data_IF_172853492437
#
_entry.id   IF_172853492437
#
_cell.length_a   1.000
_cell.length_b   1.000
_cell.length_c   1.000
_cell.angle_alpha   90.00
_cell.angle_beta   90.00
_cell.angle_gamma   90.00
#
_symmetry.space_group_name_H-M   'P 1'
#
loop_
_entity.id
_entity.type
_entity.pdbx_description
1 polymer ?
#
# COMPACT_ATOMS: atom_id res chain seq x y z
N UNK A 1 0.17 8.23 29.69
CA UNK A 1 0.54 8.61 28.45
C UNK A 1 -0.70 7.52 27.55
N UNK A 2 -1.40 8.20 26.22
CA UNK A 2 -2.58 7.29 26.16
C UNK A 2 -1.85 5.91 24.82
N UNK A 3 -2.91 4.99 25.33
CA UNK A 3 -2.48 3.52 24.45
C UNK A 3 -3.46 3.57 23.36
N UNK A 4 -3.59 3.43 22.10
CA UNK A 4 -3.74 3.20 21.11
C UNK A 4 -3.39 1.70 20.81
N UNK A 5 -4.33 0.36 20.09
CA UNK A 5 -4.22 -0.53 20.08
C UNK A 5 -4.64 -1.43 18.76
N UNK A 6 -3.47 -2.13 18.24
CA UNK A 6 -3.94 -2.40 16.87
C UNK A 6 -3.98 -3.53 16.98
N UNK A 7 -5.46 -4.76 16.43
CA UNK A 7 -5.28 -6.13 16.28
C UNK A 7 -5.46 -6.52 14.87
N UNK A 8 -4.31 -7.39 14.69
CA UNK A 8 -4.43 -8.28 13.07
C UNK A 8 -4.44 -9.70 13.63
N UNK A 9 -5.02 -10.68 12.22
CA UNK A 9 -4.64 -11.90 12.88
C UNK A 9 -3.67 -12.25 11.40
N UNK A 10 -3.13 -11.22 10.76
CA UNK A 10 -1.99 -11.81 9.19
C UNK A 10 -0.38 -12.17 10.03
N UNK A 11 -0.13 -12.97 9.09
CA UNK A 11 1.11 -13.33 9.21
C UNK A 11 2.19 -13.24 8.16
N UNK A 12 1.25 -12.81 7.38
CA UNK A 12 2.48 -12.85 5.49
C UNK A 12 3.23 -11.50 5.46
N UNK A 13 4.19 -11.30 4.78
CA UNK A 13 4.33 -10.04 4.36
C UNK A 13 3.76 -9.74 3.42
N UNK A 14 3.80 -8.42 3.64
CA UNK A 14 2.72 -7.37 2.51
C UNK A 14 2.40 -6.04 2.80
N UNK A 15 1.45 -5.19 2.72
CA UNK A 15 1.06 -4.03 3.01
C UNK A 15 0.49 -3.89 4.78
N UNK A 16 -0.12 -4.97 5.07
CA UNK A 16 -0.44 -4.96 6.06
C UNK A 16 0.87 -4.87 7.47
N UNK A 17 1.35 -5.69 6.89
CA UNK A 17 2.78 -5.88 7.77
C UNK A 17 3.54 -3.96 8.09
N UNK A 18 3.77 -3.78 6.25
CA UNK A 18 4.02 -2.29 6.46
C UNK A 18 3.70 -1.59 6.91
N UNK A 19 2.18 -1.47 7.02
CA UNK A 19 0.90 -0.31 7.63
C UNK A 19 1.34 -0.42 9.43
N UNK A 20 1.43 -1.46 9.67
CA UNK A 20 1.31 -2.03 11.24
C UNK A 20 2.63 -0.69 11.57
N UNK A 21 3.65 -1.08 10.92
CA UNK A 21 5.24 0.27 11.21
C UNK A 21 4.76 1.52 11.00
N UNK A 22 4.09 1.81 9.96
CA UNK A 22 3.78 3.01 9.96
C UNK A 22 2.84 3.53 10.67
N UNK A 23 1.80 2.97 10.89
CA UNK A 23 1.24 3.55 11.99
C UNK A 23 1.54 3.52 13.56
N UNK A 24 2.52 2.57 14.04
CA UNK A 24 3.84 3.09 14.98
C UNK A 24 4.59 4.05 14.98
N UNK A 25 5.10 4.34 14.15
CA UNK A 25 5.43 5.76 13.82
C UNK A 25 4.63 6.60 14.13
N UNK A 26 3.53 7.26 13.07
CA UNK A 26 2.63 7.93 12.95
C UNK A 26 2.10 8.34 14.27
N UNK A 27 1.60 7.01 15.17
CA UNK A 27 1.53 6.99 16.63
C UNK A 27 1.97 7.89 17.77
N UNK A 28 3.32 7.39 17.27
CA UNK A 28 4.30 8.16 18.10
C UNK A 28 4.89 9.66 18.21
N UNK A 29 4.83 9.84 17.11
CA UNK A 29 4.88 11.41 16.05
C UNK A 29 3.45 11.91 17.29
N UNK A 30 2.27 11.51 16.84
CA UNK A 30 1.49 12.04 17.45
C UNK A 30 0.87 11.68 19.05
N UNK A 31 2.12 11.59 20.17
CA UNK A 31 2.23 11.27 21.28
C UNK A 31 1.75 10.23 21.83
N UNK A 32 1.49 8.77 21.34
CA UNK A 32 0.15 7.75 21.70
C UNK A 32 1.49 7.11 21.65
N UNK A 33 1.70 5.66 23.04
CA UNK A 33 1.72 4.80 22.66
C UNK A 33 0.94 3.67 22.17
N UNK A 34 1.71 2.65 21.47
CA UNK A 34 1.06 1.82 20.28
C UNK A 34 1.39 0.53 20.91
N UNK A 35 -0.15 -0.27 21.31
CA UNK A 35 0.50 -1.42 21.10
C UNK A 35 -0.18 -2.61 20.37
N UNK A 36 0.43 -3.78 19.61
CA UNK A 36 0.11 -4.72 18.57
C UNK A 36 0.11 -5.56 19.07
N UNK A 37 -1.50 -6.20 18.90
CA UNK A 37 -1.73 -7.37 19.11
C UNK A 37 -1.67 -8.18 17.85
N UNK A 38 -0.90 -9.37 17.31
CA UNK A 38 -0.65 -10.31 15.80
C UNK A 38 -0.61 -11.94 16.48
N UNK A 39 -0.12 -12.26 15.87
CA UNK A 39 0.03 -14.01 15.67
C UNK A 39 1.08 -13.97 15.69
N UNK A 40 1.96 -14.87 16.41
CA UNK A 40 3.15 -15.17 16.62
C UNK A 40 3.78 -15.64 14.79
N UNK A 41 4.81 -15.56 14.77
CA UNK A 41 5.57 -15.30 13.03
C UNK A 41 4.94 -14.47 12.05
N UNK A 42 4.11 -13.11 12.90
CA UNK A 42 3.95 -12.63 11.94
C UNK A 42 4.95 -11.82 11.10
N UNK A 43 5.48 -11.69 9.89
CA UNK A 43 6.20 -10.70 9.27
C UNK A 43 6.78 -9.47 10.03
N UNK A 44 5.18 -8.79 10.19
CA UNK A 44 5.82 -7.70 10.47
C UNK A 44 6.36 -7.27 12.28
N UNK A 45 6.65 -8.31 13.44
CA UNK A 45 7.27 -8.53 14.20
C UNK A 45 8.78 -7.99 14.64
N UNK A 46 9.50 -8.51 13.57
CA UNK A 46 10.74 -8.03 13.32
C UNK A 46 11.40 -6.40 13.13
N UNK A 47 9.93 -5.92 12.07
CA UNK A 47 10.35 -4.23 12.02
C UNK A 47 9.73 -3.46 12.95
N UNK A 48 8.65 -4.02 13.77
CA UNK A 48 7.93 -3.19 14.60
C UNK A 48 8.95 -3.24 16.37
N UNK A 49 9.38 -4.74 16.50
CA UNK A 49 10.40 -4.38 17.60
C UNK A 49 11.19 -3.39 17.74
N UNK A 50 11.47 -2.68 16.64
CA UNK A 50 12.56 -1.95 16.63
C UNK A 50 11.91 -0.11 16.67
N UNK A 51 10.55 -0.29 16.24
CA UNK A 51 10.03 0.78 16.50
C UNK A 51 9.69 1.13 18.35
N UNK A 52 9.87 2.33 18.74
CA UNK A 52 10.14 3.21 20.36
C UNK A 52 8.19 3.35 20.40
N UNK A 53 8.42 3.38 21.42
CA UNK A 53 6.87 3.41 21.75
C UNK A 53 5.77 2.31 21.68
N UNK A 54 6.61 1.21 21.08
CA UNK A 54 5.54 -0.08 20.65
C UNK A 54 5.62 -0.91 21.91
N UNK A 55 4.44 -1.47 21.96
CA UNK A 55 4.35 -2.91 22.89
C UNK A 55 3.85 -4.15 22.04
N UNK A 56 4.25 -4.85 21.76
CA UNK A 56 4.15 -6.27 20.93
C UNK A 56 3.61 -7.41 21.89
N UNK A 57 2.00 -7.44 21.31
CA UNK A 57 1.91 -8.96 21.93
C UNK A 57 1.54 -10.18 21.34
N UNK A 58 2.15 -10.78 21.07
CA UNK A 58 2.09 -11.88 19.89
C UNK A 58 1.53 -13.84 20.85
N UNK A 59 0.76 -13.53 19.80
CA UNK A 59 0.26 -14.93 20.17
C UNK A 59 0.20 -16.19 19.37
N UNK A 60 0.11 -17.56 19.33
CA UNK A 60 -0.22 -18.60 18.51
C UNK A 60 -1.39 -18.37 17.66
N UNK A 61 -1.63 -18.56 16.43
CA UNK A 61 -2.65 -17.56 14.94
C UNK A 61 -4.05 -18.71 15.61
N UNK A 62 -4.33 -19.69 16.65
CA UNK A 62 -5.12 -20.80 16.63
C UNK A 62 -5.89 -19.84 17.78
N UNK A 63 -5.21 -19.66 19.06
CA UNK A 63 -4.75 -18.93 20.39
C UNK A 63 -5.97 -17.53 19.91
N UNK A 64 -5.39 -16.85 18.77
CA UNK A 64 -5.68 -15.57 18.90
C UNK A 64 -7.48 -15.67 18.07
N UNK A 65 -7.25 -16.48 16.81
CA UNK A 65 -8.79 -16.56 16.71
C UNK A 65 -9.25 -17.03 17.42
N UNK A 66 -9.44 -17.97 18.12
CA UNK A 66 -10.18 -18.92 19.47
C UNK A 66 -10.61 -17.06 20.07
N UNK A 67 -9.97 -16.89 20.58
CA UNK A 67 -10.71 -15.85 21.36
C UNK A 67 -11.21 -14.83 20.69
N UNK A 68 -10.60 -14.03 19.92
CA UNK A 68 -11.19 -13.56 19.04
C UNK A 68 -12.58 -13.51 18.85
N UNK A 69 -13.04 -14.58 17.76
CA UNK A 69 -13.82 -15.25 17.41
C UNK A 69 -14.98 -15.56 18.01
N UNK A 70 -14.31 -16.38 18.96
CA UNK A 70 -15.39 -16.99 20.39
C UNK A 70 -16.19 -15.90 21.06
N UNK A 71 -15.76 -15.01 21.61
CA UNK A 71 -15.66 -14.47 22.18
C UNK A 71 -15.10 -13.90 23.85
N UNK A 72 -14.54 -15.27 23.46
CA UNK A 72 -13.77 -15.88 25.35
C UNK A 72 -12.63 -15.09 25.04
N UNK A 73 -12.46 -14.81 26.48
CA UNK A 73 -11.39 -13.60 27.19
C UNK A 73 -10.16 -13.73 26.70
N UNK A 74 -9.52 -12.78 26.08
CA UNK A 74 -8.54 -12.77 26.20
C UNK A 74 -7.83 -12.60 27.58
N UNK A 75 -6.63 -13.07 28.53
CA UNK A 75 -6.07 -12.78 29.65
C UNK A 75 -6.28 -11.36 30.36
N UNK A 76 -7.06 -11.77 31.29
CA UNK A 76 -7.26 -10.71 32.36
C UNK A 76 -6.54 -9.03 32.09
N UNK A 77 -5.25 -9.30 32.05
CA UNK A 77 -4.19 -8.08 31.28
C UNK A 77 -4.67 -7.68 30.19
N UNK A 78 -4.62 -8.29 29.29
CA UNK A 78 -4.98 -7.94 27.82
C UNK A 78 -6.59 -7.46 27.60
N UNK A 79 -6.77 -8.08 28.21
CA UNK A 79 -8.33 -7.53 28.45
C UNK A 79 -8.69 -5.89 28.82
N UNK A 80 -8.00 -5.53 30.36
CA UNK A 80 -8.10 -4.29 30.88
C UNK A 80 -7.03 -3.08 29.89
N UNK A 81 -6.21 -4.05 29.35
CA UNK A 81 -5.78 -2.85 28.50
C UNK A 81 -6.36 -2.52 27.32
N UNK A 82 -7.43 -3.59 26.88
CA UNK A 82 -8.54 -2.92 25.53
C UNK A 82 -9.19 -2.50 26.03
N UNK A 83 -9.68 -2.09 27.69
CA UNK A 83 -10.94 -1.65 27.78
C UNK A 83 -10.22 -0.20 28.11
N UNK A 84 -9.40 0.09 28.71
CA UNK A 84 -8.59 0.95 29.19
C UNK A 84 -8.15 2.21 27.83
N UNK A 85 -7.70 1.40 27.11
CA UNK A 85 -7.53 2.00 25.25
C UNK A 85 -7.61 3.19 24.94
N UNK A 86 -7.43 4.16 24.48
CA UNK A 86 -7.66 5.68 23.98
C UNK A 86 -8.79 5.14 22.41
N UNK A 87 -8.21 3.95 22.15
CA UNK A 87 -8.62 3.52 20.32
C UNK A 87 -8.38 2.19 20.42
N UNK A 88 -9.01 1.92 19.42
CA UNK A 88 -8.86 0.37 18.98
C UNK A 88 -8.82 0.27 17.10
N UNK A 89 -7.36 0.25 16.72
CA UNK A 89 -7.53 -0.12 15.10
C UNK A 89 -7.53 -1.40 15.06
N UNK A 90 -8.61 -1.82 14.25
CA UNK A 90 -9.15 -3.00 13.61
C UNK A 90 -8.27 -3.44 12.30
N UNK A 91 -7.41 -4.18 11.90
CA UNK A 91 -6.53 -4.66 10.28
C UNK A 91 -7.38 -5.84 9.88
N UNK A 92 -8.51 -6.54 10.22
CA UNK A 92 -9.16 -7.55 9.52
C UNK A 92 -10.60 -7.32 9.91
N UNK A 93 -11.75 -7.10 9.15
CA UNK A 93 -12.83 -6.76 9.09
C UNK A 93 -13.65 -8.12 9.92
N UNK A 94 -13.22 -8.99 9.87
CA UNK A 94 -13.86 -10.05 10.94
C UNK A 94 -13.72 -9.93 11.98
N UNK A 95 -12.74 -9.23 12.50
CA UNK A 95 -12.46 -9.23 13.96
C UNK A 95 -13.71 -7.91 14.72
N UNK A 96 -13.59 -6.89 13.70
CA UNK A 96 -14.79 -5.82 14.31
C UNK A 96 -15.88 -6.10 15.60
N UNK A 97 -17.06 -7.28 14.81
CA UNK A 97 -17.45 -7.93 15.56
C UNK A 97 -17.45 -8.12 16.94
N UNK A 98 -16.02 -8.94 17.37
CA UNK A 98 -15.84 -9.32 18.72
C UNK A 98 -14.89 -8.10 19.33
N UNK A 99 -14.51 -7.25 18.88
CA UNK A 99 -13.91 -6.24 19.25
C UNK A 99 -14.47 -5.25 19.65
N UNK A 100 -15.96 -4.67 18.88
CA UNK A 100 -16.95 -3.94 19.49
C UNK A 100 -17.70 -4.07 20.59
N UNK A 101 -17.42 -5.17 21.71
CA UNK A 101 -17.80 -4.97 23.04
C UNK A 101 -16.90 -4.29 24.10
N UNK A 102 -15.59 -3.76 24.28
CA UNK A 102 -15.03 -2.83 24.17
C UNK A 102 -15.15 -1.57 24.56
N UNK A 103 -15.29 -0.67 25.14
CA UNK A 103 -15.68 0.23 25.37
C UNK A 103 -14.75 1.53 24.82
N UNK A 104 -14.05 1.54 24.40
CA UNK A 104 -13.03 2.35 23.54
C UNK A 104 -13.34 2.78 22.16
N UNK A 105 -13.35 3.32 21.12
CA UNK A 105 -13.87 3.78 20.04
C UNK A 105 -12.92 2.54 19.31
N UNK A 106 -13.84 2.15 17.88
CA UNK A 106 -13.53 0.56 17.07
C UNK A 106 -13.15 1.77 16.23
N UNK A 107 -11.61 1.03 15.03
CA UNK A 107 -11.43 2.06 13.89
C UNK A 107 -11.12 0.82 12.97
N UNK A 108 -12.36 0.33 11.70
CA UNK A 108 -11.64 -0.75 10.71
C UNK A 108 -10.87 0.22 9.63
N UNK A 109 -9.29 -0.38 9.88
CA UNK A 109 -8.89 -0.03 8.57
C UNK A 109 -8.86 -0.64 7.41
N UNK A 110 -9.19 -0.72 6.37
CA UNK A 110 -9.78 -1.10 5.08
C UNK A 110 -8.53 -0.85 4.15
N UNK A 111 -7.59 -2.48 4.42
CA UNK A 111 -6.53 -2.80 3.69
C UNK A 111 -6.82 -2.79 2.26
N UNK A 112 -8.12 -3.69 2.42
CA UNK A 112 -8.41 -4.41 0.43
C UNK A 112 -9.68 -4.21 0.13
N UNK A 113 -9.56 -3.16 -0.10
CA UNK A 113 -10.74 -2.26 -0.64
C UNK A 113 -12.71 -3.31 -0.53
N UNK A 114 -12.42 -4.01 0.06
CA UNK A 114 -13.18 -5.04 -0.08
C UNK A 114 -14.46 -4.13 0.82
N UNK A 115 -15.86 -4.83 0.73
CA UNK A 115 -17.41 -3.83 1.32
C UNK A 115 -17.36 -5.34 1.92
N UNK A 116 -17.07 -6.09 2.39
CA UNK A 116 -17.52 -7.24 3.11
C UNK A 116 -17.55 -7.07 4.41
N UNK A 117 -18.58 -6.83 5.56
CA UNK A 117 -18.63 -6.65 6.71
C UNK A 117 -18.46 -5.31 7.24
N UNK A 118 -18.32 -4.30 6.47
CA UNK A 118 -17.88 -3.01 6.83
C UNK A 118 -19.15 -2.38 7.66
N UNK A 119 -20.45 -2.74 7.06
CA UNK A 119 -21.30 -2.44 8.15
C UNK A 119 -21.34 -2.37 9.48
N UNK A 120 -20.59 -3.20 9.86
CA UNK A 120 -20.16 -4.08 11.52
C UNK A 120 -19.61 -2.81 12.29
N UNK A 121 -18.79 -1.79 11.88
CA UNK A 121 -17.89 -1.07 12.21
C UNK A 121 -18.72 -0.07 12.43
N UNK A 122 -18.50 0.71 13.50
CA UNK A 122 -18.95 2.46 13.76
C UNK A 122 -18.47 3.00 12.96
N UNK A 123 -16.80 3.38 12.87
CA UNK A 123 -15.91 3.95 12.13
C UNK A 123 -14.95 2.93 10.82
N UNK A 124 -14.71 3.53 10.01
CA UNK A 124 -13.95 2.60 8.87
C UNK A 124 -12.79 3.80 8.44
N UNK A 125 -11.58 3.38 8.29
CA UNK A 125 -10.65 4.73 7.82
C UNK A 125 -10.15 3.61 6.58
N UNK A 126 -10.35 4.17 5.51
CA UNK A 126 -10.09 4.18 4.01
C UNK A 126 -9.24 4.12 3.71
N UNK A 127 -8.25 4.15 2.55
CA UNK A 127 -6.99 4.65 2.52
C UNK A 127 -6.98 5.15 1.12
N UNK A 128 -8.33 4.98 0.09
CA UNK A 128 -8.55 5.77 -0.93
C UNK A 128 -9.76 6.58 -0.85
N UNK A 129 -10.22 7.36 -1.85
CA UNK A 129 -11.71 8.22 -2.18
C UNK A 129 -12.42 6.82 -2.55
N UNK A 130 -11.67 6.17 -3.50
CA UNK A 130 -12.71 5.57 -4.38
C UNK A 130 -13.30 4.39 -3.76
N UNK A 131 -11.99 3.78 -2.79
CA UNK A 131 -12.76 2.84 -1.51
C UNK A 131 -13.96 3.55 -0.84
N UNK A 132 -13.27 4.52 -0.11
CA UNK A 132 -14.91 5.18 0.83
C UNK A 132 -16.06 5.22 -0.30
N UNK A 133 -15.99 5.85 -1.36
CA UNK A 133 -17.22 6.16 -2.13
C UNK A 133 -17.88 5.03 -2.75
N UNK A 134 -17.00 4.15 -3.18
CA UNK A 134 -17.67 2.75 -3.55
C UNK A 134 -18.65 2.02 -2.30
N UNK A 135 -17.75 2.10 -0.36
CA UNK A 135 -18.47 1.40 0.69
C UNK A 135 -19.30 2.42 0.90
N UNK A 136 -19.97 3.74 0.54
CA UNK A 136 -20.99 4.53 0.47
C UNK A 136 -22.24 4.06 -0.11
N UNK A 137 -21.68 4.47 -1.39
CA UNK A 137 -22.67 3.61 -2.37
C UNK A 137 -23.37 2.33 -2.07
N UNK A 138 -22.39 1.78 -1.04
CA UNK A 138 -22.91 -0.10 -1.10
C UNK A 138 -23.94 0.30 0.41
N UNK A 139 -23.59 0.88 0.98
CA UNK A 139 -24.45 1.10 2.39
C UNK A 139 -25.63 1.67 1.74
N UNK A 140 -26.24 2.80 0.92
CA UNK A 140 -27.16 3.42 0.38
C UNK A 140 -28.23 2.41 -0.37
N UNK A 141 -27.30 1.26 -1.19
CA UNK A 141 -28.18 -0.06 -1.87
C UNK A 141 -28.09 -0.59 -1.04
N UNK A 142 -28.00 -1.01 0.17
CA UNK A 142 -28.65 -1.51 1.75
C UNK A 142 -29.78 -1.06 1.92
N UNK A 143 -30.03 -0.19 1.59
CA UNK A 143 -31.09 0.48 2.05
C UNK A 143 -30.24 1.29 4.04
N UNK A 144 -29.12 1.43 3.88
CA UNK A 144 -28.41 1.93 5.84
C UNK A 144 -29.44 3.17 5.60
N UNK A 145 -30.01 3.76 6.62
CA UNK A 145 -30.11 5.33 6.80
C UNK A 145 -28.59 6.15 7.52
N UNK A 146 -28.77 6.95 6.42
CA UNK A 146 -27.13 7.28 6.83
C UNK A 146 -27.06 7.65 8.56
N UNK A 147 -28.37 7.87 9.41
CA UNK A 147 -27.27 7.90 10.74
C UNK A 147 -26.98 6.87 11.52
N UNK A 148 -27.26 5.48 10.74
CA UNK A 148 -26.37 3.89 10.84
C UNK A 148 -25.53 3.68 9.95
N UNK A 149 -25.11 4.39 9.25
CA UNK A 149 -23.86 4.44 8.10
C UNK A 149 -23.04 4.72 9.23
N UNK A 150 -21.48 3.37 9.26
CA UNK A 150 -20.07 3.80 9.33
C UNK A 150 -20.06 5.05 9.77
N UNK A 151 -19.16 5.89 10.67
CA UNK A 151 -18.63 6.98 10.40
C UNK A 151 -17.07 6.78 8.84
N UNK A 152 -17.32 7.02 7.79
CA UNK A 152 -15.76 6.43 6.81
C UNK A 152 -14.97 8.19 7.04
N UNK A 153 -13.94 7.40 6.95
CA UNK A 153 -12.88 8.62 6.80
C UNK A 153 -11.83 7.96 6.08
N UNK A 154 -11.35 8.74 5.33
CA UNK A 154 -9.95 8.67 4.45
C UNK A 154 -8.89 9.06 5.66
N UNK A 155 -7.94 8.40 5.61
CA UNK A 155 -6.63 8.16 6.32
C UNK A 155 -5.81 7.29 5.68
N UNK A 156 -4.47 7.89 4.56
CA UNK A 156 -3.65 7.10 3.79
C UNK A 156 -3.08 6.87 4.22
N UNK A 157 -1.73 5.98 4.01
CA UNK A 157 -0.66 5.69 4.89
C UNK A 157 0.43 6.80 4.28
N UNK A 158 1.12 7.26 5.81
CA UNK A 158 2.31 7.95 5.62
C UNK A 158 3.59 7.12 5.47
N UNK A 159 4.85 8.31 4.57
CA UNK A 159 5.98 8.12 4.43
C UNK A 159 6.95 8.30 4.98
N UNK A 160 7.79 7.85 5.73
CA UNK A 160 9.16 8.14 5.81
C UNK A 160 9.86 8.87 5.09
N UNK A 161 9.71 9.92 5.03
CA UNK A 161 11.15 10.55 4.04
C UNK A 161 12.41 10.39 4.35
N UNK A 162 13.13 10.50 3.34
CA UNK A 162 14.81 9.99 3.73
C UNK A 162 15.58 11.40 4.30
N UNK A 163 16.39 11.26 5.15
CA UNK A 163 17.19 12.40 5.59
C UNK A 163 17.43 13.35 4.50
N UNK A 164 17.75 12.86 3.24
CA UNK A 164 18.35 13.84 2.07
C UNK A 164 17.51 13.10 0.73
N UNK A 165 16.96 14.25 0.27
CA UNK A 165 16.50 14.15 -1.21
C UNK A 165 16.99 13.34 -2.01
N UNK A 166 17.05 12.21 -2.63
CA UNK A 166 18.04 11.30 -3.38
C UNK A 166 17.76 12.47 -4.54
N UNK A 167 19.21 13.23 -4.60
CA UNK A 167 19.60 13.76 -6.07
C UNK A 167 20.30 12.56 -7.40
N UNK A 168 18.88 12.18 -7.82
CA UNK A 168 19.53 11.40 -8.98
C UNK A 168 20.23 12.35 -10.04
N UNK A 169 20.93 12.61 -9.76
CA UNK A 169 21.29 13.81 -10.65
C UNK A 169 22.83 12.56 -10.96
N UNK A 170 23.01 12.00 -12.61
CA UNK A 170 23.77 12.03 -13.30
C UNK A 170 23.27 12.24 -14.81
N UNK A 171 23.57 13.09 -16.15
CA UNK A 171 23.15 12.95 -17.12
C UNK A 171 23.59 11.21 -17.51
N UNK A 172 22.23 10.82 -17.72
CA UNK A 172 22.66 9.38 -17.99
C UNK A 172 23.15 9.38 -19.73
N UNK A 173 24.19 8.53 -19.39
CA UNK A 173 24.68 7.83 -20.96
C UNK A 173 23.53 7.20 -21.85
N UNK A 174 23.48 7.90 -22.71
CA UNK A 174 22.88 8.12 -23.82
C UNK A 174 22.93 6.93 -24.57
N UNK A 175 23.65 6.16 -24.22
CA UNK A 175 23.62 4.46 -24.62
C UNK A 175 23.46 3.59 -23.73
N UNK A 176 23.00 4.12 -22.69
CA UNK A 176 22.08 3.38 -21.74
C UNK A 176 21.05 2.80 -21.72
N UNK A 177 20.70 1.26 -21.71
CA UNK A 177 19.28 0.76 -21.96
C UNK A 177 18.77 0.81 -20.53
N UNK A 178 17.44 1.97 -20.90
CA UNK A 178 16.32 1.86 -19.34
C UNK A 178 15.96 0.78 -19.15
N UNK A 179 16.34 0.91 -17.48
CA UNK A 179 15.82 -0.55 -16.66
C UNK A 179 14.70 -0.04 -15.83
N UNK A 180 13.36 -0.78 -15.65
CA UNK A 180 12.14 -0.84 -15.49
C UNK A 180 12.13 -1.95 -14.82
N UNK A 181 11.76 -1.44 -13.12
CA UNK A 181 11.81 -1.95 -12.08
C UNK A 181 9.38 -2.86 -11.95
N UNK A 182 9.69 -3.51 -11.42
CA UNK A 182 8.13 -3.90 -11.15
C UNK A 182 8.56 -4.69 -9.82
N UNK A 183 7.85 -4.89 -8.44
CA UNK A 183 7.99 -5.63 -7.43
C UNK A 183 6.26 -6.07 -6.59
N UNK A 184 6.26 -6.90 -6.39
CA UNK A 184 4.90 -7.38 -5.23
C UNK A 184 5.13 -9.07 -5.59
N UNK A 185 3.80 -9.42 -4.68
CA UNK A 185 4.11 -10.82 -4.63
C UNK A 185 3.25 -11.18 -5.82
N UNK A 186 3.54 -12.74 -6.22
CA UNK A 186 2.89 -13.43 -7.76
C UNK A 186 2.05 -14.03 -7.21
N UNK A 187 0.98 -12.95 -7.58
CA UNK A 187 -0.38 -13.58 -7.63
C UNK A 187 -1.64 -12.66 -8.59
N UNK A 188 -1.98 -13.20 -9.25
CA UNK A 188 -3.45 -12.69 -10.05
C UNK A 188 -3.67 -11.02 -10.14
N UNK A 189 -4.49 -10.20 -8.85
CA UNK A 189 -4.35 -9.36 -8.42
C UNK A 189 -2.95 -8.07 -8.74
N UNK A 190 -1.95 -8.33 -9.02
CA UNK A 190 -0.78 -7.76 -8.95
C UNK A 190 -0.43 -7.59 -10.56
N UNK A 191 -1.01 -8.06 -11.56
CA UNK A 191 -1.13 -7.79 -13.40
C UNK A 191 0.01 -8.29 -13.75
N UNK A 192 1.20 -8.65 -13.54
CA UNK A 192 2.56 -8.99 -13.85
C UNK A 192 2.45 -9.83 -14.72
N UNK A 193 1.59 -10.66 -15.52
CA UNK A 193 1.05 -11.02 -16.84
C UNK A 193 0.73 -10.13 -17.68
N UNK A 194 0.10 -8.87 -17.55
CA UNK A 194 0.21 -7.71 -18.65
C UNK A 194 1.51 -6.94 -18.76
N UNK A 195 2.08 -7.06 -17.67
CA UNK A 195 3.54 -6.37 -18.00
C UNK A 195 4.27 -7.31 -19.17
N UNK A 196 4.19 -8.48 -18.43
CA UNK A 196 4.87 -9.52 -18.96
C UNK A 196 4.53 -9.29 -20.97
N UNK A 197 3.26 -9.13 -21.27
CA UNK A 197 2.78 -9.15 -22.37
C UNK A 197 3.13 -7.67 -23.09
N UNK A 198 3.06 -6.35 -22.09
CA UNK A 198 3.48 -4.99 -22.89
C UNK A 198 5.27 -5.37 -22.74
N UNK A 199 6.32 -6.25 -22.47
CA UNK A 199 7.39 -6.44 -22.54
C UNK A 199 7.91 -7.29 -24.12
N UNK A 200 6.96 -7.95 -24.05
CA UNK A 200 6.70 -8.37 -25.80
C UNK A 200 6.60 -7.29 -26.71
N UNK A 201 5.39 -6.59 -26.37
CA UNK A 201 4.90 -5.36 -27.54
C UNK A 201 6.54 -4.37 -27.51
N UNK A 202 7.09 -4.23 -26.43
CA UNK A 202 8.15 -3.02 -26.58
C UNK A 202 9.43 -3.93 -27.53
N UNK A 203 9.82 -5.13 -27.44
CA UNK A 203 10.40 -5.45 -28.15
C UNK A 203 10.22 -5.96 -29.56
N UNK A 204 8.97 -6.48 -30.03
CA UNK A 204 8.45 -6.56 -30.96
C UNK A 204 9.01 -5.12 -31.73
N UNK A 205 8.68 -3.50 -30.98
CA UNK A 205 8.85 -2.57 -31.89
C UNK A 205 9.98 -2.24 -31.50
N UNK A 206 10.87 -2.98 -30.94
CA UNK A 206 12.62 -2.58 -30.77
C UNK A 206 12.47 -1.33 -29.76
N UNK A 207 12.04 -1.17 -28.85
CA UNK A 207 12.30 0.00 -27.61
C UNK A 207 13.05 -1.00 -26.94
N UNK A 208 14.46 -0.16 -26.64
CA UNK A 208 15.49 -0.74 -25.83
C UNK A 208 15.26 -0.33 -24.29
N UNK A 209 14.42 -2.01 -23.69
CA UNK A 209 14.84 -1.49 -22.38
C UNK A 209 14.95 -3.17 -21.23
N UNK A 210 15.45 -2.86 -20.34
CA UNK A 210 15.13 -4.16 -19.39
C UNK A 210 14.25 -4.07 -18.53
N UNK A 211 13.43 -5.04 -17.86
CA UNK A 211 12.36 -5.37 -17.47
C UNK A 211 13.24 -6.40 -15.72
N UNK A 212 12.91 -5.81 -14.68
CA UNK A 212 13.60 -6.72 -13.89
C UNK A 212 11.91 -6.76 -12.84
N UNK A 213 11.42 -7.76 -12.51
CA UNK A 213 9.79 -8.15 -11.78
C UNK A 213 10.74 -9.32 -10.70
N UNK A 214 10.59 -8.51 -9.40
CA UNK A 214 10.94 -8.73 -7.95
C UNK A 214 9.51 -9.33 -7.58
N UNK A 215 9.77 -10.61 -6.36
CA UNK A 215 9.05 -10.74 -6.39
C UNK A 215 8.77 -12.72 -5.81
N UNK A 216 8.14 -13.49 -5.39
CA UNK A 216 7.91 -14.66 -5.49
C UNK A 216 6.19 -15.09 -4.96
N UNK A 217 5.61 -16.10 -5.51
CA UNK A 217 4.26 -16.10 -5.34
C UNK A 217 3.68 -17.28 -6.49
N UNK A 218 2.82 -18.03 -6.14
CA UNK A 218 2.00 -19.26 -6.85
C UNK A 218 1.91 -18.88 -8.28
N UNK A 219 2.20 -18.06 -8.81
CA UNK A 219 2.57 -17.83 -10.24
C UNK A 219 3.38 -17.85 -10.97
N UNK A 220 4.60 -17.81 -9.88
CA UNK A 220 6.18 -18.11 -10.70
C UNK A 220 5.79 -18.69 -11.88
N UNK A 221 6.11 -19.86 -11.81
CA UNK A 221 5.89 -20.91 -13.12
C UNK A 221 5.34 -20.12 -14.09
N UNK A 222 3.67 -19.89 -13.90
CA UNK A 222 3.08 -19.27 -15.26
C UNK A 222 3.70 -18.19 -15.69
N UNK A 223 4.58 -17.18 -15.06
CA UNK A 223 4.72 -15.87 -15.86
C UNK A 223 6.26 -16.46 -16.32
N UNK A 224 6.90 -17.19 -15.76
CA UNK A 224 8.03 -17.77 -16.70
C UNK A 224 7.54 -18.60 -18.08
N UNK A 225 6.74 -19.45 -17.65
CA UNK A 225 6.23 -20.09 -19.15
C UNK A 225 5.62 -18.85 -20.42
N UNK A 226 4.87 -18.08 -19.52
CA UNK A 226 4.40 -16.91 -20.19
C UNK A 226 5.43 -16.28 -21.25
N UNK A 227 6.75 -15.67 -20.13
CA UNK A 227 7.59 -15.73 -20.99
C UNK A 227 8.77 -16.00 -21.72
N UNK A 228 8.43 -17.90 -22.09
CA UNK A 228 9.38 -18.39 -22.80
C UNK A 228 8.41 -18.57 -23.91
N UNK A 229 6.90 -18.73 -23.68
CA UNK A 229 5.92 -19.12 -24.92
C UNK A 229 6.00 -17.96 -25.98
N UNK A 230 6.54 -15.92 -24.99
CA UNK A 230 6.12 -15.09 -26.38
C UNK A 230 7.16 -14.99 -26.82
N UNK A 231 8.40 -15.46 -26.49
CA UNK A 231 10.07 -15.82 -26.55
C UNK A 231 10.77 -14.50 -25.86
N UNK A 232 10.06 -13.62 -24.76
CA UNK A 232 10.73 -11.69 -24.23
C UNK A 232 11.97 -12.25 -23.53
N UNK A 233 12.57 -11.77 -24.09
CA UNK A 233 14.51 -11.66 -23.67
C UNK A 233 14.43 -10.03 -22.69
N UNK A 234 13.71 -8.96 -22.99
CA UNK A 234 14.06 -8.15 -22.37
C UNK A 234 13.14 -8.05 -20.66
N UNK A 235 13.02 -8.83 -20.01
CA UNK A 235 12.21 -9.08 -18.84
C UNK A 235 12.67 -10.44 -17.61
N UNK A 236 13.17 -10.56 -16.93
CA UNK A 236 13.59 -11.63 -16.13
C UNK A 236 12.92 -11.46 -14.46
N UNK A 237 12.69 -12.75 -13.86
CA UNK A 237 12.13 -12.88 -12.74
C UNK A 237 13.49 -12.93 -11.75
N UNK A 238 13.35 -11.98 -10.99
CA UNK A 238 14.65 -12.09 -10.18
C UNK A 238 14.85 -12.49 -8.20
N UNK A 239 12.92 -12.94 -8.23
CA UNK A 239 12.64 -13.68 -6.90
C UNK A 239 12.68 -12.65 -5.64
N UNK A 240 12.30 -12.76 -5.11
CA UNK A 240 12.12 -11.92 -3.59
C UNK A 240 13.20 -11.43 -3.80
N UNK A 241 13.43 -9.65 -3.42
CA UNK A 241 14.10 -8.89 -2.69
C UNK A 241 13.98 -8.49 -1.24
N UNK A 242 15.20 -9.02 -0.49
CA UNK A 242 14.82 -8.32 0.82
C UNK A 242 14.68 -6.85 0.88
N UNK A 243 16.05 -5.98 -0.18
CA UNK A 243 15.76 -4.96 0.21
C UNK A 243 15.13 -3.64 -1.25
N UNK A 244 14.43 -3.46 -1.54
CA UNK A 244 13.78 -2.84 -2.96
C UNK A 244 14.44 -1.64 -2.61
N UNK A 245 15.02 -1.16 -1.83
CA UNK A 245 15.54 0.34 -1.99
C UNK A 245 16.89 0.31 -2.66
N UNK A 246 17.59 -0.43 -2.17
CA UNK A 246 18.80 -0.95 -3.71
C UNK A 246 18.49 -1.58 -4.58
N UNK A 247 16.91 -2.10 -5.43
CA UNK A 247 16.94 -1.87 -6.53
C UNK A 247 16.67 -0.93 -7.35
N UNK A 248 15.20 -0.29 -6.37
CA UNK A 248 15.14 1.46 -6.48
C UNK A 248 16.17 2.25 -7.48
N UNK A 249 17.39 1.96 -6.42
CA UNK A 249 18.57 2.33 -6.86
C UNK A 249 19.25 2.35 -7.67
N UNK A 250 18.84 1.37 -8.10
CA UNK A 250 19.40 0.85 -9.82
C UNK A 250 18.29 0.72 -11.29
N UNK A 251 17.51 1.03 -10.64
CA UNK A 251 16.12 1.42 -12.31
C UNK A 251 16.13 3.00 -12.25
N UNK A 252 15.00 2.65 -13.51
CA UNK A 252 15.24 4.32 -14.40
C UNK A 252 13.57 4.43 -14.03
N UNK A 253 12.99 3.31 -14.09
CA UNK A 253 11.51 3.80 -14.06
C UNK A 253 10.91 2.54 -12.94
N UNK A 254 9.84 2.71 -12.52
CA UNK A 254 9.13 1.95 -11.59
C UNK A 254 7.21 1.40 -12.31
N UNK A 255 7.19 0.52 -12.33
CA UNK A 255 5.66 -0.33 -13.14
C UNK A 255 5.05 -0.76 -11.98
N UNK A 256 3.71 -0.36 -11.49
CA UNK A 256 3.19 -1.42 -11.13
C UNK A 256 1.54 -1.70 -11.69
N UNK A 257 1.62 -2.79 -12.29
CA UNK A 257 0.67 -3.24 -13.23
C UNK A 257 -0.88 -3.82 -12.46
N UNK A 258 -0.86 -3.45 -11.15
CA UNK A 258 -1.72 -4.01 -10.12
C UNK A 258 -3.31 -4.40 -10.96
N UNK A 259 -4.23 -5.11 -10.77
CA UNK A 259 -5.40 -5.19 -11.11
C UNK A 259 -6.19 -4.77 -9.78
N UNK A 260 -5.82 -4.90 -8.33
CA UNK A 260 -6.24 -4.40 -7.37
C UNK A 260 -5.16 -3.70 -6.01
N UNK A 261 -5.09 -2.67 -6.11
CA UNK A 261 -4.31 -1.76 -5.41
C UNK A 261 -4.98 -0.62 -4.44
N UNK A 262 -5.02 -1.03 -3.45
CA UNK A 262 -6.24 -0.20 -2.17
C UNK A 262 -5.74 1.07 -1.92
N UNK A 263 -4.00 1.09 -2.04
CA UNK A 263 -2.86 2.35 -2.06
C UNK A 263 -1.67 2.53 -2.71
N UNK A 264 -1.23 0.84 -2.31
CA UNK A 264 0.47 1.68 -3.01
C UNK A 264 1.73 1.77 -2.49
N UNK A 265 1.71 1.07 -1.15
CA UNK A 265 2.91 1.46 -0.70
C UNK A 265 4.27 1.79 -1.36
N UNK A 266 4.21 0.29 -2.02
CA UNK A 266 5.58 0.47 -3.12
C UNK A 266 5.52 1.33 -4.03
N UNK A 267 4.72 1.94 -4.54
CA UNK A 267 4.42 2.94 -5.78
C UNK A 267 5.11 4.88 -4.96
N UNK A 268 4.65 4.75 -3.54
CA UNK A 268 4.86 6.34 -3.03
C UNK A 268 6.27 5.89 -2.51
N UNK A 269 7.02 4.31 -2.20
CA UNK A 269 8.14 3.99 -1.90
C UNK A 269 9.54 4.60 -3.19
N UNK A 270 8.99 3.98 -4.30
CA UNK A 270 9.41 4.35 -5.90
C UNK A 270 9.61 5.51 -6.28
N UNK A 271 8.27 6.73 -5.48
CA UNK A 271 8.82 7.81 -6.20
C UNK A 271 9.55 8.62 -5.08
N UNK A 272 9.41 8.01 -3.92
CA UNK A 272 10.48 8.89 -2.83
C UNK A 272 12.00 8.12 -3.28
N UNK A 273 12.58 6.99 -3.91
CA UNK A 273 13.55 6.88 -4.38
C UNK A 273 14.09 7.33 -5.71
N UNK A 274 12.93 8.66 -6.02
CA UNK A 274 13.25 9.23 -7.06
C UNK A 274 13.06 8.71 -8.49
N UNK A 275 12.40 7.65 -8.69
CA UNK A 275 11.50 7.50 -9.67
C UNK A 275 10.42 7.78 -10.60
N UNK A 276 10.31 7.97 -11.62
CA UNK A 276 8.99 8.46 -12.28
C UNK A 276 7.98 6.46 -12.40
N UNK A 277 7.37 6.91 -11.72
CA UNK A 277 6.10 5.68 -11.49
C UNK A 277 4.92 5.42 -13.06
N UNK A 278 4.85 4.33 -13.26
CA UNK A 278 3.63 4.03 -14.46
C UNK A 278 3.07 2.66 -13.27
N UNK A 279 2.06 3.15 -13.44
CA UNK A 279 0.52 2.42 -12.38
C UNK A 279 -0.68 2.16 -13.59
N UNK A 280 -1.21 1.20 -13.56
CA UNK A 280 -2.89 0.59 -14.18
C UNK A 280 -4.13 1.63 -12.57
N UNK A 281 -4.85 1.94 -13.28
CA UNK A 281 -6.10 3.04 -12.59
C UNK A 281 -6.35 2.19 -11.87
N UNK A 282 -5.92 1.94 -10.95
CA UNK A 282 -6.84 1.23 -9.70
C UNK A 282 -6.63 2.34 -8.44
N UNK A 283 -7.29 2.13 -7.22
CA UNK A 283 -7.93 3.17 -6.11
C UNK A 283 -7.14 3.87 -5.85
N UNK A 284 -5.88 3.12 -5.35
CA UNK A 284 -4.83 3.84 -4.36
C UNK A 284 -3.64 4.59 -5.38
N UNK A 285 -3.36 4.04 -6.51
CA UNK A 285 -2.78 4.88 -7.50
C UNK A 285 -3.14 6.36 -8.19
N UNK A 286 -4.47 5.99 -8.32
CA UNK A 286 -5.49 7.18 -8.55
C UNK A 286 -5.56 8.18 -7.68
N UNK A 287 -5.45 7.89 -6.48
CA UNK A 287 -5.41 9.18 -5.26
C UNK A 287 -3.71 9.65 -5.33
N UNK A 288 -3.25 8.48 -5.76
CA UNK A 288 -1.79 9.36 -5.27
C UNK A 288 -1.36 9.86 -6.49
N UNK A 289 -1.65 9.31 -7.44
CA UNK A 289 -1.10 10.31 -9.02
C UNK A 289 -2.04 11.47 -9.13
N UNK A 290 -3.58 11.76 -8.36
CA UNK A 290 -4.72 12.62 -8.52
C UNK A 290 -4.91 12.81 -10.31
N UNK A 291 -5.45 11.55 -10.19
CA UNK A 291 -6.43 11.13 -11.17
C UNK A 291 -7.75 11.97 -11.34
N UNK A 292 -7.91 12.68 -10.39
CA UNK A 292 -8.78 13.82 -10.96
C UNK A 292 -8.50 15.51 -12.31
N UNK A 293 -7.54 14.87 -12.92
CA UNK A 293 -7.42 15.14 -14.41
C UNK A 293 -7.03 13.90 -14.87
N UNK A 294 -7.38 13.31 -16.00
CA UNK A 294 -7.71 12.15 -16.67
C UNK A 294 -6.35 12.57 -18.11
N UNK A 295 -5.13 13.72 -18.66
CA UNK A 295 -4.26 13.89 -19.20
C UNK A 295 -3.36 13.18 -18.43
N UNK A 296 -2.37 12.83 -19.81
CA UNK A 296 -0.93 12.06 -19.28
C UNK A 296 -0.34 13.23 -18.34
N UNK A 297 -0.34 14.82 -18.56
CA UNK A 297 0.00 15.64 -18.42
C UNK A 297 0.33 15.71 -16.88
N UNK A 298 -1.50 16.05 -16.57
CA UNK A 298 -2.08 16.14 -14.46
C UNK A 298 -1.16 15.12 -13.75
N UNK A 299 -0.72 13.96 -14.65
CA UNK A 299 -0.67 12.81 -13.59
C UNK A 299 1.06 12.53 -13.74
N UNK A 300 1.59 13.27 -15.17
CA UNK A 300 3.13 13.13 -14.67
C UNK A 300 3.87 14.59 -13.87
N UNK A 301 2.45 15.69 -13.72
CA UNK A 301 3.28 16.36 -12.80
C UNK A 301 3.65 16.17 -10.95
N UNK A 302 2.67 14.71 -11.17
CA UNK A 302 2.16 14.36 -9.56
C UNK A 302 3.10 12.78 -9.65
N UNK A 303 4.20 12.59 -10.63
CA UNK A 303 5.30 11.83 -10.39
C UNK A 303 5.11 10.76 -11.58
N UNK A 304 3.80 10.47 -12.51
CA UNK A 304 4.05 9.10 -13.47
C UNK A 304 2.94 9.38 -13.79
N UNK A 305 2.87 8.13 -15.05
CA UNK A 305 1.32 7.54 -15.17
C UNK A 305 0.89 6.90 -15.37
N UNK A 306 -0.84 7.15 -15.24
CA UNK A 306 -1.97 5.77 -15.19
C UNK A 306 -2.29 5.66 -16.56
N UNK A 307 -2.60 4.32 -16.56
CA UNK A 307 -3.34 3.75 -18.01
C UNK A 307 -3.93 2.26 -17.36
N UNK A 308 -5.05 2.14 -18.52
CA UNK A 308 -6.07 1.66 -18.29
C UNK A 308 -6.09 0.06 -17.50
N UNK A 309 -6.28 -0.49 -16.14
CA UNK A 309 -6.13 -1.95 -16.45
C UNK A 309 -6.34 -2.80 -16.91
N UNK A 310 -5.76 -3.91 -16.96
CA UNK A 310 -5.56 -5.01 -17.97
C UNK A 310 -5.53 -4.75 -19.19
N UNK A 311 -4.66 -3.71 -19.56
CA UNK A 311 -4.59 -3.08 -20.74
C UNK A 311 -3.14 -3.42 -21.14
N UNK A 312 -2.48 -4.19 -21.61
CA UNK A 312 -1.12 -4.15 -22.06
C UNK A 312 -0.60 -3.38 -23.27
N UNK A 313 -1.18 -3.52 -24.03
CA UNK A 313 -1.01 -2.05 -24.89
C UNK A 313 -0.48 -0.52 -24.57
N UNK A 314 -1.62 -0.32 -23.72
CA UNK A 314 -1.42 1.03 -22.98
C UNK A 314 -0.65 0.93 -22.15
N UNK A 315 -0.25 0.33 -21.71
CA UNK A 315 1.26 -0.05 -20.73
C UNK A 315 2.24 -0.01 -21.53
N UNK A 316 2.24 -0.78 -22.09
CA UNK A 316 3.36 -0.75 -23.33
C UNK A 316 3.78 1.20 -24.19
N UNK A 317 2.91 1.58 -24.26
CA UNK A 317 2.63 3.15 -24.78
C UNK A 317 3.12 3.64 -23.62
N UNK A 318 2.63 3.66 -21.94
CA UNK A 318 3.05 4.17 -21.48
C UNK A 318 5.02 4.50 -21.05
N UNK A 319 4.86 3.38 -20.84
CA UNK A 319 6.22 2.56 -20.50
C UNK A 319 7.34 3.84 -22.20
N UNK A 320 7.12 3.37 -22.99
CA UNK A 320 7.31 3.87 -24.27
C UNK A 320 7.54 5.63 -24.33
N UNK A 321 6.46 6.42 -23.47
CA UNK A 321 6.60 7.74 -23.22
C UNK A 321 8.17 7.87 -22.79
N UNK A 322 8.16 7.29 -21.73
CA UNK A 322 9.17 7.84 -20.71
C UNK A 322 10.39 7.02 -20.97
N UNK A 323 10.42 6.16 -22.00
CA UNK A 323 11.70 5.56 -22.09
C UNK A 323 12.62 6.26 -23.35
N UNK A 324 11.19 7.11 -23.86
CA UNK A 324 11.28 8.07 -25.10
C UNK A 324 12.12 9.32 -24.81
N UNK A 325 11.41 9.94 -23.41
CA UNK A 325 11.44 11.56 -23.41
C UNK A 325 12.11 11.42 -21.78
N UNK A 326 13.46 11.62 -21.75
CA UNK A 326 14.41 11.33 -20.71
C UNK A 326 13.94 12.82 -19.77
N UNK A 327 13.81 13.96 -20.26
CA UNK A 327 12.87 15.23 -19.67
C UNK A 327 11.88 15.42 -19.09
N UNK A 328 10.88 14.47 -19.91
CA UNK A 328 9.44 14.32 -18.69
C UNK A 328 10.02 13.23 -17.72
N UNK A 329 11.00 12.38 -18.03
CA UNK A 329 11.54 11.49 -16.87
C UNK A 329 11.88 11.80 -15.85
N UNK A 330 12.73 12.73 -15.81
CA UNK A 330 13.38 13.41 -15.21
C UNK A 330 12.41 14.37 -13.95
N UNK A 331 11.68 15.05 -14.86
CA UNK A 331 10.64 16.14 -14.36
C UNK A 331 9.71 15.26 -13.33
N UNK A 332 9.20 14.04 -13.67
CA UNK A 332 7.75 13.17 -12.99
C UNK A 332 8.99 12.46 -11.91
N UNK A 333 10.34 12.38 -12.09
CA UNK A 333 10.65 11.72 -10.78
C UNK A 333 10.89 12.84 -9.64
N UNK A 334 10.86 13.82 -10.11
CA UNK A 334 11.33 15.25 -8.94
C UNK A 334 10.10 15.50 -8.71
N UNK A 335 9.01 15.49 -9.13
CA UNK A 335 7.85 15.57 -8.72
C UNK A 335 7.05 14.79 -7.71
N UNK A 336 7.23 13.32 -8.20
CA UNK A 336 6.68 12.43 -7.64
C UNK A 336 7.42 12.38 -6.41
N UNK A 337 8.54 12.48 -6.10
CA UNK A 337 9.24 12.65 -4.66
C UNK A 337 8.66 14.21 -3.69
N UNK A 338 8.16 14.88 -3.75
CA UNK A 338 7.84 16.21 -3.91
C UNK A 338 6.32 16.42 -3.12
N UNK A 339 5.56 15.64 -4.32
CA UNK A 339 4.41 14.76 -4.00
C UNK A 339 3.98 14.22 -2.95
N UNK A 340 4.73 13.34 -3.24
CA UNK A 340 4.69 11.67 -2.11
C UNK A 340 4.92 13.03 -0.42
N UNK A 341 6.01 13.80 -0.15
CA UNK A 341 6.68 14.31 0.57
C UNK A 341 5.59 15.73 1.25
N UNK A 342 4.80 16.43 0.15
CA UNK A 342 4.06 17.24 0.76
C UNK A 342 2.60 16.38 1.12
N UNK A 343 2.30 15.47 0.72
CA UNK A 343 0.78 14.88 0.64
C UNK A 343 0.60 13.69 1.58
N UNK A 344 1.56 12.71 1.55
CA UNK A 344 1.92 11.45 2.40
C UNK A 344 3.03 11.42 3.20
N UNK A 345 3.35 12.32 3.96
CA UNK A 345 4.50 12.62 5.28
C UNK A 345 3.70 11.49 6.32
N UNK A 346 4.98 11.24 6.90
CA UNK A 346 4.71 10.02 8.20
C UNK A 346 3.67 11.18 9.66
N UNK A 347 3.99 12.81 8.64
CA UNK A 347 3.47 14.17 9.91
C UNK A 347 2.43 14.31 9.38
N UNK A 348 1.66 13.91 8.49
CA UNK A 348 0.52 14.07 7.90
C UNK A 348 -0.24 13.17 8.54
N UNK A 349 -0.07 11.80 8.30
CA UNK A 349 -0.94 10.79 8.48
C UNK A 349 -1.01 10.89 10.43
N UNK A 350 0.16 11.26 11.01
CA UNK A 350 0.40 11.41 12.54
C UNK A 350 -0.80 12.46 12.62
N UNK A 351 -0.56 13.42 12.14
CA UNK A 351 -2.01 14.53 12.78
C UNK A 351 -3.35 14.19 11.78
N UNK A 352 -3.38 13.33 10.90
CA UNK A 352 -4.60 13.06 10.91
C UNK A 352 -5.37 12.40 11.81
N UNK A 353 -4.28 11.06 12.16
CA UNK A 353 -4.99 10.37 13.05
C UNK A 353 -4.84 10.45 14.40
N UNK A 354 -4.35 11.68 14.81
CA UNK A 354 -4.53 12.52 15.94
C UNK A 354 -5.99 12.97 15.57
N UNK A 355 -6.08 14.39 15.02
CA UNK A 355 -7.67 14.49 14.78
C UNK A 355 -8.62 13.76 14.89
N UNK A 356 -8.69 12.29 14.03
CA UNK A 356 -9.25 11.42 13.99
C UNK A 356 -9.16 10.93 15.92
N UNK A 357 -8.38 10.12 16.24
CA UNK A 357 -8.51 9.55 17.65
C UNK A 357 -8.95 10.74 18.55
N UNK A 358 -8.58 11.99 18.88
CA UNK A 358 -9.03 13.33 19.66
C UNK A 358 -10.55 13.42 19.68
N UNK A 359 -10.85 13.40 18.17
CA UNK A 359 -12.70 13.62 17.95
C UNK A 359 -13.49 12.24 17.94
N UNK A 360 -12.61 11.30 18.25
CA UNK A 360 -13.63 10.09 18.59
C UNK A 360 -14.27 9.71 20.19
N UNK A 361 -15.84 10.26 20.39
CA UNK A 361 -16.33 9.85 21.58
C UNK A 361 -15.98 8.93 21.97
N UNK A 362 -15.38 8.17 23.47
CA UNK A 362 -15.81 6.90 24.05
C UNK A 362 -17.38 6.31 23.84
#
# INVERSE_FOLDING_TARGET
VKTVISVTTDRQPGGIATALTGYSRALNIAGYQHMVILPEGASALAALANEPNTEIKSFPLGWLKFHILTRFIFCPSIRARLSDARAILVHNARLVTSLSRFTPPHFLVNHSGKLRNLGKADNILFLSSAAQNRAKRAFEALGMAAAEQPKCTILPHGFLLPATARKKAAKQDKDKIPKIIAAGRFVEKKGFADLIDAAALLQHQNIPCTIELYGAGPLEDSYQRQIDQLGVQNITLKGWAENLSSCFAKADIFCLPSHEEPFGLILGEAMLAGLPVIASMTDGPCDILGAGGTSPEATLSCGGLLYPQGAPEALAEALCLLIKDEESCAAAALAGSKHIAEHYSLEKQAQALDAILTTAKR
#
